data_IF_139292944066
#
_entry.id   IF_139292944066
#
_cell.length_a   1.000
_cell.length_b   1.000
_cell.length_c   1.000
_cell.angle_alpha   90.00
_cell.angle_beta   90.00
_cell.angle_gamma   90.00
#
_symmetry.space_group_name_H-M   'P 1'
#
loop_
_entity.id
_entity.type
_entity.pdbx_description
1 polymer ?
#
# COMPACT_ATOMS: atom_id res chain seq x y z
N UNK A 1 38.91 7.47 61.94
CA UNK A 1 37.86 6.64 61.57
C UNK A 1 36.36 7.15 61.48
N UNK A 2 36.25 7.99 62.53
CA UNK A 2 34.70 8.50 62.28
C UNK A 2 34.08 8.79 61.34
N UNK A 3 34.78 9.85 60.94
CA UNK A 3 34.48 11.31 59.77
C UNK A 3 34.50 10.48 58.40
N UNK A 4 35.70 9.38 58.29
CA UNK A 4 35.58 8.50 56.38
C UNK A 4 34.10 7.82 56.73
N UNK A 5 33.50 7.25 57.64
CA UNK A 5 32.42 5.81 57.84
C UNK A 5 31.54 6.62 57.15
N UNK A 6 31.27 8.11 58.43
CA UNK A 6 29.87 9.23 57.65
C UNK A 6 29.76 9.27 56.29
N UNK A 7 30.72 9.80 55.63
CA UNK A 7 30.91 10.26 54.17
C UNK A 7 30.38 8.95 53.42
N UNK A 8 31.20 7.68 53.74
CA UNK A 8 30.52 6.23 53.01
C UNK A 8 29.01 6.63 53.05
N UNK A 9 28.47 6.42 54.31
CA UNK A 9 26.96 6.25 54.74
C UNK A 9 26.01 7.23 53.62
N UNK A 10 26.66 8.83 53.85
CA UNK A 10 26.06 9.58 52.84
C UNK A 10 25.76 9.39 51.41
N UNK A 11 27.29 8.63 50.98
CA UNK A 11 27.12 8.42 49.39
C UNK A 11 25.90 7.14 49.31
N UNK A 12 25.45 5.98 50.47
CA UNK A 12 25.48 5.09 49.96
C UNK A 12 23.62 5.72 49.93
N UNK A 13 23.46 6.32 50.91
CA UNK A 13 21.92 7.11 51.14
C UNK A 13 21.22 7.75 49.47
N UNK A 14 22.32 8.99 49.27
CA UNK A 14 22.36 9.30 48.02
C UNK A 14 22.49 8.61 46.96
N UNK A 15 22.91 7.52 46.76
CA UNK A 15 23.03 6.24 45.54
C UNK A 15 21.15 5.64 45.39
N UNK A 16 21.10 5.35 47.00
CA UNK A 16 19.57 4.70 46.96
C UNK A 16 18.54 5.34 46.53
N UNK A 17 18.14 6.74 47.00
CA UNK A 17 17.56 7.63 46.67
C UNK A 17 17.26 7.61 45.43
N UNK A 18 18.68 7.78 44.71
CA UNK A 18 18.42 8.06 42.74
C UNK A 18 17.87 7.08 42.13
N UNK A 19 17.65 5.50 42.75
CA UNK A 19 17.42 4.34 42.03
C UNK A 19 15.70 4.34 42.25
N UNK A 20 14.82 5.12 42.82
CA UNK A 20 13.52 5.01 42.88
C UNK A 20 12.81 5.87 42.20
N UNK A 21 13.44 7.10 41.11
CA UNK A 21 12.33 8.41 40.26
C UNK A 21 12.90 8.23 38.78
N UNK A 22 13.51 6.91 38.06
CA UNK A 22 12.92 6.85 36.68
C UNK A 22 11.96 5.92 36.18
N UNK A 23 10.58 5.40 36.26
CA UNK A 23 9.72 4.63 35.61
C UNK A 23 9.68 5.20 34.08
N UNK A 24 10.81 5.01 33.49
CA UNK A 24 10.06 5.11 31.94
C UNK A 24 9.27 4.49 31.60
N UNK A 25 7.76 5.22 31.08
CA UNK A 25 6.72 4.46 30.51
C UNK A 25 7.09 5.01 29.03
N UNK A 26 7.89 3.64 28.84
CA UNK A 26 7.87 3.55 27.22
C UNK A 26 6.72 2.80 27.10
N UNK A 27 5.81 3.51 26.25
CA UNK A 27 4.60 3.05 25.37
C UNK A 27 5.36 2.58 24.33
N UNK A 28 5.40 1.43 24.72
CA UNK A 28 5.66 -0.13 23.35
C UNK A 28 4.60 0.62 22.29
N UNK A 29 4.68 0.79 21.29
CA UNK A 29 3.25 1.02 20.63
C UNK A 29 3.70 -0.61 19.58
N UNK A 30 2.92 -1.22 20.48
CA UNK A 30 2.55 -2.96 20.00
C UNK A 30 2.68 -3.04 18.96
N UNK A 31 3.68 -4.06 18.08
CA UNK A 31 3.84 -3.74 16.70
C UNK A 31 2.61 -4.37 16.29
N UNK A 32 2.01 -3.16 15.20
CA UNK A 32 0.76 -3.31 14.66
C UNK A 32 0.49 -4.69 14.57
N UNK A 33 -0.14 -5.66 15.05
CA UNK A 33 0.07 -7.28 14.69
C UNK A 33 -1.13 -7.34 13.15
N UNK A 34 -1.63 -6.51 12.52
CA UNK A 34 -2.18 -6.32 11.38
C UNK A 34 -1.87 -5.29 10.61
N UNK A 35 -0.65 -4.78 10.57
CA UNK A 35 -0.61 -3.57 9.57
C UNK A 35 -0.36 -3.75 8.51
N UNK A 36 -1.31 -3.49 7.06
CA UNK A 36 -1.28 -4.19 5.83
C UNK A 36 -1.38 -2.44 4.99
N UNK A 37 0.00 -2.45 4.20
CA UNK A 37 -0.20 -1.15 3.13
C UNK A 37 0.65 -1.41 2.16
N UNK A 38 -0.10 -1.44 0.86
CA UNK A 38 0.88 -1.28 -0.45
C UNK A 38 0.68 -0.32 -1.10
N UNK A 39 1.49 0.28 -2.00
CA UNK A 39 1.41 1.10 -3.07
C UNK A 39 2.83 0.69 -4.30
N UNK A 40 2.37 0.83 -5.36
CA UNK A 40 3.11 0.12 -6.76
C UNK A 40 2.61 1.02 -7.85
N UNK A 41 3.22 0.89 -8.63
CA UNK A 41 3.34 1.50 -10.26
C UNK A 41 3.44 0.46 -11.72
N UNK A 42 3.36 0.67 -12.57
CA UNK A 42 2.80 -0.18 -13.46
C UNK A 42 4.71 -0.82 -14.09
N UNK A 43 5.59 0.32 -14.05
CA UNK A 43 6.54 0.22 -14.83
C UNK A 43 7.65 0.75 -13.64
N UNK A 44 9.30 -0.24 -13.28
CA UNK A 44 9.83 0.06 -12.63
C UNK A 44 10.91 1.31 -13.88
N UNK A 45 11.37 1.37 -14.91
CA UNK A 45 11.58 2.42 -15.38
C UNK A 45 11.15 2.19 -17.49
N UNK A 46 11.97 3.56 -17.69
CA UNK A 46 11.53 3.22 -19.00
C UNK A 46 9.99 3.99 -19.66
N UNK A 47 9.60 3.37 -20.50
CA UNK A 47 8.35 3.91 -20.86
C UNK A 47 7.40 2.93 -21.41
N UNK A 48 5.92 2.58 -21.00
CA UNK A 48 4.96 1.07 -21.27
C UNK A 48 3.96 1.76 -21.95
N UNK A 49 3.55 1.17 -23.07
CA UNK A 49 1.91 1.31 -23.29
C UNK A 49 1.60 -0.33 -23.19
N UNK A 50 0.46 -0.49 -22.88
CA UNK A 50 0.06 -2.09 -23.03
C UNK A 50 -1.62 -2.12 -23.33
N UNK A 51 -1.74 -3.37 -24.17
CA UNK A 51 -2.82 -3.46 -25.24
C UNK A 51 -2.74 -2.76 -26.21
N UNK A 52 -3.96 -2.56 -27.11
CA UNK A 52 -5.18 -3.50 -26.55
C UNK A 52 -5.19 -5.27 -26.60
N UNK A 53 -5.62 -5.22 -25.37
CA UNK A 53 -5.52 -7.22 -25.34
C UNK A 53 -7.03 -7.34 -25.45
N UNK A 54 -7.56 -8.68 -25.90
CA UNK A 54 -9.13 -9.02 -26.80
C UNK A 54 -10.08 -9.52 -25.20
N UNK A 55 -8.81 -9.51 -24.07
CA UNK A 55 -9.83 -10.06 -22.48
C UNK A 55 -9.20 -8.93 -22.02
N UNK A 56 -9.84 -8.43 -20.47
CA UNK A 56 -9.72 -8.38 -19.72
C UNK A 56 -8.49 -9.21 -18.83
N UNK A 57 -7.10 -8.09 -18.51
CA UNK A 57 -6.08 -8.64 -18.11
C UNK A 57 -5.29 -8.05 -16.90
N UNK A 58 -4.98 -8.92 -15.51
CA UNK A 58 -4.01 -8.50 -14.60
C UNK A 58 -2.92 -7.45 -15.01
N UNK A 59 -2.94 -6.16 -14.44
CA UNK A 59 -2.22 -5.01 -14.57
C UNK A 59 -0.93 -5.86 -13.35
N UNK A 60 0.22 -5.68 -13.96
CA UNK A 60 1.23 -6.27 -12.66
C UNK A 60 2.12 -4.85 -13.03
N UNK A 61 1.56 -4.37 -11.51
CA UNK A 61 2.67 -3.33 -10.69
C UNK A 61 3.66 -3.89 -10.29
N UNK A 62 5.29 -3.30 -11.12
CA UNK A 62 6.69 -3.89 -11.11
C UNK A 62 6.82 -2.95 -10.39
N UNK A 63 6.76 -1.71 -10.06
CA UNK A 63 7.43 -0.42 -9.49
C UNK A 63 6.49 -0.87 -7.91
N UNK A 64 7.61 -1.38 -7.05
CA UNK A 64 6.61 -1.27 -5.26
C UNK A 64 7.30 -0.29 -4.45
N UNK A 65 6.54 0.61 -4.26
CA UNK A 65 6.92 1.78 -3.14
C UNK A 65 6.81 0.90 -1.90
N UNK A 66 5.83 0.51 -1.76
CA UNK A 66 5.58 0.06 -0.33
C UNK A 66 4.91 -1.15 -0.16
N UNK A 67 5.47 -2.46 0.55
CA UNK A 67 4.81 -3.07 0.81
C UNK A 67 4.49 -4.13 2.20
N UNK A 68 3.86 -3.52 2.73
CA UNK A 68 3.65 -3.50 4.53
C UNK A 68 2.90 -4.73 4.85
N UNK A 69 3.16 -5.79 5.10
CA UNK A 69 2.76 -7.19 5.42
C UNK A 69 2.73 -7.99 4.54
N UNK A 70 3.32 -7.64 3.27
CA UNK A 70 4.04 -8.35 1.58
C UNK A 70 2.38 -9.01 1.30
N UNK A 71 1.74 -8.39 1.23
CA UNK A 71 0.08 -8.56 1.56
C UNK A 71 0.11 -8.49 -0.74
N UNK A 72 0.91 -7.88 -1.18
CA UNK A 72 0.59 -7.36 -2.83
C UNK A 72 1.98 -8.41 -3.29
N UNK A 73 1.51 -8.67 -4.54
CA UNK A 73 2.60 -9.42 -5.08
C UNK A 73 2.95 -8.82 -6.32
N UNK A 74 4.17 -8.10 -6.92
CA UNK A 74 4.64 -7.77 -7.90
C UNK A 74 4.87 -8.94 -9.37
N UNK A 75 4.71 -9.73 -8.92
CA UNK A 75 4.72 -11.00 -9.89
C UNK A 75 3.27 -11.57 -10.20
N UNK A 76 3.04 -11.20 -9.22
CA UNK A 76 1.03 -11.46 -10.30
C UNK A 76 0.32 -10.09 -10.66
N UNK A 77 0.43 -8.86 -9.94
CA UNK A 77 -0.63 -8.09 -9.55
C UNK A 77 -1.79 -8.22 -8.51
N UNK A 78 -1.32 -8.95 -8.09
CA UNK A 78 -1.98 -9.52 -6.83
C UNK A 78 -2.24 -8.97 -5.36
N UNK A 79 -3.19 -8.94 -4.96
CA UNK A 79 -3.18 -8.17 -4.12
C UNK A 79 -3.92 -9.09 -2.69
N UNK A 80 -3.42 -10.15 -1.84
CA UNK A 80 -4.23 -10.91 -1.02
C UNK A 80 -4.24 -10.53 0.14
N UNK A 81 -5.56 -10.24 0.91
CA UNK A 81 -6.08 -10.24 1.97
C UNK A 81 -5.47 -11.22 3.09
N UNK A 82 -4.17 -10.53 4.16
CA UNK A 82 -4.07 -11.96 4.95
C UNK A 82 -4.64 -12.22 6.12
N UNK A 83 -5.99 -10.95 6.63
CA UNK A 83 -6.66 -10.92 7.69
C UNK A 83 -8.34 -10.58 7.11
N UNK A 84 -9.19 -10.77 7.57
CA UNK A 84 -10.38 -10.54 7.35
C UNK A 84 -10.72 -9.01 8.26
N UNK A 85 -11.48 -8.26 7.13
CA UNK A 85 -11.26 -6.79 7.56
C UNK A 85 -11.72 -5.84 6.63
N UNK A 86 -11.79 -4.64 6.87
CA UNK A 86 -12.44 -3.29 5.84
C UNK A 86 -10.73 -2.42 5.56
N UNK A 87 -10.86 -2.79 4.18
CA UNK A 87 -9.42 -2.17 3.02
C UNK A 87 -10.32 -1.11 2.28
N UNK A 88 -8.86 0.21 1.96
CA UNK A 88 -9.44 0.90 1.34
C UNK A 88 -8.69 0.62 -0.35
N UNK A 89 -8.76 0.64 -1.17
CA UNK A 89 -7.92 0.52 -2.39
C UNK A 89 -8.55 2.00 -3.30
N UNK A 90 -7.17 2.33 -4.08
CA UNK A 90 -7.13 3.43 -5.13
C UNK A 90 -6.39 2.72 -6.09
N UNK A 91 -7.06 3.74 -7.23
CA UNK A 91 -6.05 3.32 -8.85
C UNK A 91 -6.23 4.37 -9.42
N UNK A 92 -5.21 4.67 -10.40
CA UNK A 92 -5.14 5.63 -11.22
C UNK A 92 -4.29 5.11 -12.34
N UNK A 93 -4.85 5.62 -13.62
CA UNK A 93 -4.82 5.12 -15.20
C UNK A 93 -4.19 6.23 -15.78
N UNK A 94 -3.43 5.96 -17.00
CA UNK A 94 -2.85 7.05 -17.53
C UNK A 94 -3.09 6.29 -18.83
N UNK A 95 -3.05 7.43 -20.19
CA UNK A 95 -2.96 6.83 -21.28
C UNK A 95 -2.66 8.10 -22.05
N UNK A 96 -2.05 8.25 -23.53
CA UNK A 96 -2.20 9.17 -24.87
C UNK A 96 -3.28 8.95 -25.42
N UNK A 97 -3.81 10.01 -25.78
CA UNK A 97 -5.07 9.85 -27.10
C UNK A 97 -4.30 9.66 -28.58
N UNK A 98 -5.18 9.22 -29.24
CA UNK A 98 -6.55 9.23 -29.41
C UNK A 98 -7.18 7.72 -28.21
N UNK A 99 -6.56 6.73 -27.69
CA UNK A 99 -6.62 5.00 -27.55
C UNK A 99 -7.56 5.73 -26.24
N UNK A 100 -8.58 4.80 -25.84
CA UNK A 100 -9.03 4.68 -24.75
C UNK A 100 -8.31 4.15 -23.54
N UNK A 101 -8.82 4.47 -22.10
CA UNK A 101 -7.99 3.84 -21.09
C UNK A 101 -9.14 3.52 -20.34
N UNK A 102 -9.59 2.56 -19.94
CA UNK A 102 -10.09 1.77 -18.65
C UNK A 102 -9.66 0.49 -17.58
N UNK A 103 -9.47 0.43 -16.56
CA UNK A 103 -9.53 -0.61 -15.73
C UNK A 103 -9.82 -0.60 -14.44
N UNK A 104 -10.40 -1.56 -13.92
CA UNK A 104 -11.61 -2.08 -13.26
C UNK A 104 -10.58 -2.62 -12.08
N UNK A 105 -11.19 -2.77 -10.76
CA UNK A 105 -10.86 -3.00 -9.93
C UNK A 105 -11.74 -4.29 -9.85
N UNK A 106 -11.25 -5.91 -9.33
CA UNK A 106 -11.94 -7.05 -9.41
C UNK A 106 -11.82 -7.03 -7.85
N UNK A 107 -12.44 -8.02 -7.25
CA UNK A 107 -12.34 -8.61 -5.82
C UNK A 107 -12.82 -10.24 -6.33
N UNK A 108 -12.01 -10.94 -6.27
CA UNK A 108 -11.52 -12.36 -6.79
C UNK A 108 -11.56 -12.38 -8.51
N UNK A 109 -13.32 -12.68 -8.81
CA UNK A 109 -13.76 -12.49 -9.98
C UNK A 109 -15.00 -11.58 -10.35
N UNK A 110 -15.14 -10.82 -9.19
CA UNK A 110 -16.36 -9.87 -9.49
C UNK A 110 -15.56 -8.65 -9.96
N UNK A 111 -16.46 -7.71 -10.95
CA UNK A 111 -15.67 -6.85 -11.45
C UNK A 111 -16.62 -5.75 -10.18
N UNK A 112 -16.08 -4.73 -9.78
CA UNK A 112 -16.52 -3.77 -8.39
C UNK A 112 -16.49 -2.52 -9.07
N UNK A 113 -15.85 -2.00 -9.46
CA UNK A 113 -15.66 -0.78 -9.82
C UNK A 113 -14.70 -0.68 -11.19
N UNK A 114 -15.39 0.90 -11.90
CA UNK A 114 -14.36 1.28 -12.93
C UNK A 114 -13.64 2.26 -13.30
N UNK A 115 -12.51 2.19 -13.67
CA UNK A 115 -12.12 3.89 -14.15
C UNK A 115 -11.95 4.00 -15.54
N UNK A 116 -12.42 5.34 -16.17
CA UNK A 116 -12.50 4.84 -17.90
C UNK A 116 -12.23 6.58 -18.26
N UNK A 117 -11.84 6.64 -19.32
CA UNK A 117 -11.07 8.29 -19.93
C UNK A 117 -10.55 7.77 -21.19
N UNK A 118 -11.40 8.98 -21.93
CA UNK A 118 -11.19 8.75 -23.24
C UNK A 118 -10.22 10.49 -24.07
N UNK A 119 -9.04 10.35 -24.37
CA UNK A 119 -9.08 11.87 -24.61
C UNK A 119 -8.41 11.90 -26.84
N UNK A 120 -8.60 13.31 -27.04
CA UNK A 120 -8.02 13.36 -28.71
C UNK A 120 -6.53 12.84 -28.64
N UNK A 121 -6.31 12.38 -30.22
CA UNK A 121 -4.71 12.65 -30.23
C UNK A 121 -4.11 13.77 -30.04
N UNK A 122 -3.12 13.59 -29.38
CA UNK A 122 -2.01 14.44 -29.07
C UNK A 122 -2.06 14.68 -27.31
N UNK A 123 -2.99 14.38 -26.61
CA UNK A 123 -3.63 14.47 -25.24
C UNK A 123 -3.13 13.98 -24.15
N UNK A 124 -3.18 13.95 -23.02
CA UNK A 124 -3.03 12.72 -22.05
C UNK A 124 -3.74 12.41 -21.22
N UNK A 125 -4.48 12.01 -21.23
CA UNK A 125 -5.95 11.73 -20.19
C UNK A 125 -5.37 10.71 -18.91
N UNK A 126 -5.79 11.19 -17.87
CA UNK A 126 -6.10 10.32 -16.92
C UNK A 126 -7.35 9.75 -16.51
N UNK A 127 -7.53 8.65 -15.64
CA UNK A 127 -8.99 8.44 -14.74
C UNK A 127 -8.25 7.79 -13.21
N UNK A 128 -9.11 7.96 -12.30
CA UNK A 128 -8.93 7.27 -11.20
C UNK A 128 -10.59 7.12 -10.33
N UNK A 129 -10.16 5.90 -9.41
CA UNK A 129 -11.41 5.64 -8.64
C UNK A 129 -10.85 5.16 -7.34
N UNK A 130 -11.61 4.62 -6.37
CA UNK A 130 -11.69 4.13 -5.04
C UNK A 130 -12.71 3.07 -4.71
N UNK A 131 -12.80 2.64 -3.66
CA UNK A 131 -13.29 1.61 -2.83
C UNK A 131 -12.97 1.39 -1.87
N UNK A 132 -14.00 1.19 -0.84
CA UNK A 132 -13.73 0.51 0.77
C UNK A 132 -14.71 -0.61 0.28
N UNK A 133 -13.74 -2.00 0.88
CA UNK A 133 -14.09 -3.40 0.36
C UNK A 133 -14.08 -4.20 1.89
N UNK A 134 -15.06 -4.91 2.54
CA UNK A 134 -14.79 -5.82 3.53
C UNK A 134 -14.22 -7.01 2.84
N UNK A 135 -13.18 -7.86 3.05
CA UNK A 135 -12.13 -8.66 2.44
C UNK A 135 -12.17 -9.92 3.90
N UNK A 136 -12.68 -11.26 3.31
CA UNK A 136 -11.83 -12.10 4.03
C UNK A 136 -10.88 -12.51 4.02
N UNK A 137 -9.89 -13.14 4.71
CA UNK A 137 -8.57 -13.64 4.51
C UNK A 137 -8.77 -14.86 3.74
N UNK A 138 -7.63 -14.15 2.71
CA UNK A 138 -7.62 -15.36 1.71
C UNK A 138 -8.02 -14.38 -0.14
N UNK A 139 -9.25 -13.04 0.50
CA UNK A 139 -9.96 -12.85 -0.85
C UNK A 139 -8.80 -12.30 -1.68
N UNK A 140 -8.76 -12.23 -2.94
CA UNK A 140 -7.56 -11.69 -3.68
C UNK A 140 -8.28 -10.20 -4.57
N UNK A 141 -7.23 -9.38 -4.64
CA UNK A 141 -8.13 -7.80 -5.57
C UNK A 141 -6.99 -8.02 -6.55
N UNK A 142 -7.64 -7.40 -7.20
CA UNK A 142 -6.43 -7.00 -8.76
C UNK A 142 -6.86 -6.23 -9.61
N UNK A 143 -5.92 -5.23 -10.17
CA UNK A 143 -6.64 -4.56 -11.37
C UNK A 143 -6.42 -4.58 -12.37
N UNK A 144 -7.74 -5.08 -13.36
CA UNK A 144 -7.22 -5.46 -14.64
C UNK A 144 -7.71 -4.42 -16.09
N UNK A 145 -6.50 -4.25 -16.80
CA UNK A 145 -6.98 -3.47 -18.53
C UNK A 145 -8.38 -4.19 -19.06
N UNK A 146 -9.30 -2.94 -19.15
CA UNK A 146 -10.40 -3.75 -19.82
C UNK A 146 -9.93 -3.72 -21.20
N UNK A 147 -10.88 -4.84 -21.43
CA UNK A 147 -10.59 -5.44 -23.31
C UNK A 147 -10.84 -4.27 -23.86
N UNK A 148 -9.92 -4.29 -25.07
CA UNK A 148 -9.55 -3.05 -26.47
C UNK A 148 -9.48 -2.04 -25.76
N UNK A 149 -9.11 -1.95 -24.90
CA UNK A 149 -8.00 -0.44 -24.06
C UNK A 149 -7.11 -0.64 -23.76
N UNK A 150 -5.74 0.78 -23.78
CA UNK A 150 -4.79 1.22 -23.64
C UNK A 150 -4.20 1.26 -22.27
N UNK A 151 -2.89 1.28 -21.99
CA UNK A 151 -3.29 1.57 -20.65
C UNK A 151 -1.08 2.35 -20.78
N UNK A 152 -0.90 3.29 -20.30
CA UNK A 152 0.38 3.60 -20.18
C UNK A 152 1.04 3.90 -19.21
N UNK A 153 2.30 3.98 -18.57
CA UNK A 153 2.87 4.36 -17.77
C UNK A 153 4.44 4.92 -18.14
N UNK A 154 5.38 5.89 -17.26
CA UNK A 154 6.93 5.71 -17.44
C UNK A 154 7.19 5.90 -16.29
N UNK A 155 8.50 6.59 -16.15
CA UNK A 155 8.75 6.98 -15.20
C UNK A 155 8.64 7.75 -14.31
N UNK A 156 7.17 8.81 -14.56
CA UNK A 156 6.85 9.59 -13.41
C UNK A 156 5.45 8.73 -12.69
N UNK A 157 5.43 7.25 -13.12
CA UNK A 157 4.72 6.31 -12.54
C UNK A 157 2.70 7.16 -12.49
N UNK A 158 2.40 7.65 -13.57
CA UNK A 158 0.97 7.69 -13.73
C UNK A 158 0.06 6.99 -13.07
N UNK A 159 0.51 5.58 -13.81
CA UNK A 159 -0.31 4.45 -13.91
C UNK A 159 -0.38 3.83 -12.02
N UNK A 160 -1.29 3.68 -11.53
CA UNK A 160 -0.88 3.37 -9.43
C UNK A 160 -1.70 2.23 -9.66
N UNK A 161 -1.81 1.67 -8.26
CA UNK A 161 -2.69 0.94 -7.37
C UNK A 161 -2.19 0.83 -5.88
N UNK A 162 -2.67 1.06 -5.23
CA UNK A 162 -2.64 1.44 -4.10
C UNK A 162 -3.69 0.54 -2.80
N UNK A 163 -3.29 0.29 -1.98
CA UNK A 163 -4.22 0.07 -0.61
C UNK A 163 -3.72 -0.58 0.75
N UNK A 164 -4.75 -0.54 1.44
CA UNK A 164 -4.38 -0.52 3.11
C UNK A 164 -5.63 -0.97 3.68
N UNK A 165 -4.89 -1.86 5.15
CA UNK A 165 -5.98 -2.44 6.03
C UNK A 165 -6.79 -0.86 7.03
N UNK A 166 -7.93 -0.99 6.92
CA UNK A 166 -8.50 0.55 7.85
C UNK A 166 -8.34 -0.12 8.88
N UNK A 167 -9.42 -1.49 9.62
CA UNK A 167 -9.60 -2.20 10.69
C UNK A 167 -9.41 -3.57 10.29
N UNK A 168 -9.09 -4.36 11.56
CA UNK A 168 -9.62 -6.15 11.39
C UNK A 168 -11.07 -6.22 12.20
N UNK A 169 -11.67 -7.28 11.45
CA UNK A 169 -13.10 -7.65 12.10
C UNK A 169 -12.88 -8.74 12.40
#
# INVERSE_FOLDING_TARGET
MKITMLLLLLLLVASVSAQSAVQKVEIACSPKENAVAFSASLVVGGELTLGPFDKHTVLVFKHVVTNIGNAYSPETGLFTAPVTGAYHFEWYIGVHGPSPTSAGLFKNSDQIFLAWEQQTAGLFGTAANGVMLQLKAGDQVSVRLWAGTKIFDNLYHHTTFSGHLLFTM
#
